data_IF_838138874586
#
_entry.id   IF_838138874586
#
_cell.length_a   1.000
_cell.length_b   1.000
_cell.length_c   1.000
_cell.angle_alpha   90.00
_cell.angle_beta   90.00
_cell.angle_gamma   90.00
#
_symmetry.space_group_name_H-M   'P 1'
#
loop_
_entity.id
_entity.type
_entity.pdbx_description
1 polymer ?
#
# COMPACT_ATOMS: atom_id res chain seq x y z
N UNK A 1 -6.25 3.59 -17.20
CA UNK A 1 -6.78 3.48 -15.64
C UNK A 1 -7.41 5.40 -15.73
N UNK A 2 -8.81 5.76 -15.01
CA UNK A 2 -8.91 7.12 -14.66
C UNK A 2 -8.28 7.08 -13.16
N UNK A 3 -8.02 8.46 -13.01
CA UNK A 3 -7.58 8.90 -11.77
C UNK A 3 -8.30 8.11 -10.29
N UNK A 4 -9.40 8.37 -10.46
CA UNK A 4 -10.49 7.90 -9.55
C UNK A 4 -10.21 6.02 -9.34
N UNK A 5 -9.86 5.39 -10.23
CA UNK A 5 -9.78 3.61 -10.43
C UNK A 5 -8.34 3.84 -10.09
N UNK A 6 -7.42 4.42 -9.94
CA UNK A 6 -5.86 4.36 -9.66
C UNK A 6 -5.70 4.69 -8.14
N UNK A 7 -6.59 5.72 -7.77
CA UNK A 7 -7.03 5.76 -6.29
C UNK A 7 -7.25 4.43 -5.38
N UNK A 8 -8.37 4.06 -6.40
CA UNK A 8 -9.46 3.56 -5.74
C UNK A 8 -8.32 1.53 -5.22
N UNK A 9 -7.51 1.48 -6.54
CA UNK A 9 -6.41 0.58 -6.61
C UNK A 9 -5.59 1.10 -5.89
N UNK A 10 -4.84 1.70 -5.67
CA UNK A 10 -4.03 2.16 -4.59
C UNK A 10 -4.40 1.93 -3.13
N UNK A 11 -5.66 2.46 -2.35
CA UNK A 11 -6.48 2.34 -1.49
C UNK A 11 -6.73 0.95 -0.50
N UNK A 12 -6.63 -0.04 -2.25
CA UNK A 12 -7.55 -1.59 -1.72
C UNK A 12 -5.93 -1.59 -1.59
N UNK A 13 -4.69 -1.82 -2.33
CA UNK A 13 -3.11 -1.94 -1.99
C UNK A 13 -3.16 -1.69 -0.11
N UNK A 14 -3.01 -0.51 -0.17
CA UNK A 14 -2.74 -0.37 1.54
C UNK A 14 -3.82 -0.65 2.47
N UNK A 15 -4.33 -0.88 1.90
CA UNK A 15 -5.94 -1.60 3.17
C UNK A 15 -5.82 -3.29 2.66
N UNK A 16 -5.19 -3.89 2.29
CA UNK A 16 -4.92 -5.58 2.25
C UNK A 16 -3.70 -5.39 3.29
N UNK A 17 -2.51 -4.75 3.01
CA UNK A 17 -1.42 -5.06 3.90
C UNK A 17 -1.55 -4.21 5.09
N UNK A 18 -2.53 -2.93 5.62
CA UNK A 18 -2.63 -2.96 6.88
C UNK A 18 -3.56 -4.16 7.61
N UNK A 19 -4.16 -5.04 6.95
CA UNK A 19 -5.08 -5.94 7.47
C UNK A 19 -3.88 -7.10 7.94
N UNK A 20 -3.39 -7.41 6.73
CA UNK A 20 -2.03 -8.04 7.40
C UNK A 20 -1.09 -7.93 8.28
N UNK A 21 -0.58 -6.55 8.52
CA UNK A 21 0.04 -6.25 9.21
C UNK A 21 -0.14 -6.39 11.04
N UNK A 22 -2.30 -6.31 10.93
CA UNK A 22 -3.04 -6.05 12.32
C UNK A 22 -2.97 -7.66 12.72
N UNK A 23 -2.80 -8.45 11.50
CA UNK A 23 -2.61 -10.23 11.77
C UNK A 23 -2.06 -10.49 12.32
N UNK A 24 -0.96 -9.78 11.57
CA UNK A 24 1.03 -10.67 11.76
C UNK A 24 1.64 -9.62 12.94
N UNK A 25 0.67 -8.95 13.82
CA UNK A 25 1.68 -7.88 14.56
C UNK A 25 2.85 -8.46 15.38
N UNK A 26 2.66 -9.17 16.13
CA UNK A 26 3.69 -10.19 16.48
C UNK A 26 4.92 -10.29 16.20
N UNK A 27 4.50 -10.99 15.09
CA UNK A 27 5.58 -12.19 13.81
C UNK A 27 6.48 -10.80 13.25
N UNK A 28 6.17 -9.65 12.74
CA UNK A 28 6.94 -8.57 12.08
C UNK A 28 7.87 -7.84 13.18
N UNK A 29 8.20 -8.33 14.21
CA UNK A 29 9.32 -7.86 15.58
C UNK A 29 10.22 -9.16 15.42
N UNK A 30 10.12 -10.22 14.65
CA UNK A 30 10.87 -11.28 14.66
C UNK A 30 11.95 -11.00 14.20
N UNK A 31 13.20 -12.20 14.13
CA UNK A 31 14.51 -11.57 13.57
C UNK A 31 14.36 -12.07 11.97
N UNK A 32 13.42 -13.07 11.67
CA UNK A 32 13.19 -13.49 10.75
C UNK A 32 12.45 -12.89 9.65
N UNK A 33 11.29 -11.92 10.38
CA UNK A 33 10.52 -11.16 9.58
C UNK A 33 10.93 -9.92 8.51
N UNK A 34 12.11 -9.23 8.48
CA UNK A 34 12.85 -8.52 8.10
C UNK A 34 12.64 -8.55 6.35
N UNK A 35 12.80 -9.55 5.80
CA UNK A 35 12.15 -9.50 3.99
C UNK A 35 10.51 -9.09 4.41
N UNK A 36 9.56 -9.68 5.39
CA UNK A 36 8.35 -9.54 4.56
C UNK A 36 7.91 -8.40 5.63
N UNK A 37 8.55 -7.46 6.30
CA UNK A 37 8.39 -6.17 7.14
C UNK A 37 9.26 -5.21 5.47
N UNK A 38 9.94 -5.31 5.05
CA UNK A 38 10.13 -5.12 3.73
C UNK A 38 9.37 -4.95 2.82
N UNK A 39 8.72 -6.10 2.49
CA UNK A 39 8.04 -6.35 1.34
C UNK A 39 6.66 -5.47 1.86
N UNK A 40 6.47 -5.20 2.99
CA UNK A 40 4.95 -4.89 3.39
C UNK A 40 5.26 -3.37 3.16
N UNK A 41 6.31 -2.72 3.68
CA UNK A 41 6.78 -1.52 3.84
C UNK A 41 6.80 -0.94 2.43
N UNK A 42 7.19 -1.90 1.38
CA UNK A 42 7.65 -1.24 -0.33
C UNK A 42 5.70 -1.56 -1.15
N UNK A 43 4.85 -2.02 -0.32
CA UNK A 43 3.52 -2.16 -0.86
C UNK A 43 2.74 -1.13 -0.24
N UNK A 44 3.34 -0.87 0.75
CA UNK A 44 2.34 0.88 1.71
C UNK A 44 3.14 2.34 0.51
N UNK A 45 4.25 1.83 0.30
CA UNK A 45 4.70 2.80 -0.57
C UNK A 45 4.48 2.94 -1.97
N UNK A 46 4.10 1.50 -2.38
CA UNK A 46 3.61 1.38 -3.80
C UNK A 46 2.02 1.86 -3.91
N UNK A 47 1.17 1.87 -2.68
CA UNK A 47 -0.15 2.35 -2.71
C UNK A 47 -0.73 3.46 -2.21
N UNK A 48 0.34 3.93 -1.82
CA UNK A 48 0.45 5.75 -1.36
C UNK A 48 0.99 6.41 -3.17
N UNK A 49 1.83 5.77 -3.57
CA UNK A 49 2.24 6.46 -5.00
C UNK A 49 1.34 5.97 -5.96
N UNK A 50 0.32 5.21 -6.44
CA UNK A 50 -0.84 4.97 -7.20
C UNK A 50 -1.87 5.93 -6.52
N UNK A 51 -2.11 6.14 -5.41
CA UNK A 51 -3.34 7.04 -4.86
C UNK A 51 -2.57 8.79 -5.73
N UNK A 52 -1.39 8.69 -5.52
CA UNK A 52 -0.95 9.86 -5.32
C UNK A 52 -1.24 10.60 -6.82
N UNK A 53 -0.77 9.66 -7.97
CA UNK A 53 -0.46 9.68 -9.59
C UNK A 53 -2.10 9.79 -9.26
N UNK A 54 -2.97 8.96 -9.14
CA UNK A 54 -4.54 9.02 -9.60
C UNK A 54 -5.39 10.53 -8.84
N UNK A 55 -4.64 11.26 -8.02
CA UNK A 55 -5.03 12.63 -7.52
C UNK A 55 -4.19 13.35 -8.96
N UNK A 56 -3.20 13.34 -9.17
CA UNK A 56 -2.27 14.08 -9.96
C UNK A 56 -3.26 13.77 -11.80
N UNK A 57 -3.60 13.00 -11.87
CA UNK A 57 -4.31 12.58 -13.11
C UNK A 57 -5.63 12.98 -13.59
N UNK A 58 -6.49 13.18 -12.04
CA UNK A 58 -7.61 13.90 -11.89
C UNK A 58 -7.95 15.44 -12.13
N UNK A 59 -6.62 16.01 -11.83
CA UNK A 59 -6.09 17.44 -12.08
C UNK A 59 -5.62 17.63 -13.21
N UNK A 60 -5.33 16.94 -14.03
CA UNK A 60 -4.86 17.07 -15.19
C UNK A 60 -5.95 17.10 -16.78
N UNK A 61 -7.53 16.35 -15.86
CA UNK A 61 -8.44 16.41 -17.01
C UNK A 61 -9.86 17.02 -16.55
#
# INVERSE_FOLDING_TARGET
>A
MNGLQLRLAGACVILFVLIVLLSGWSALFAAEALLSTLLQAGLVVLGLALVYQGENTALES
#
